data_IF_818194006726
#
_entry.id   IF_818194006726
#
_cell.length_a   1.000
_cell.length_b   1.000
_cell.length_c   1.000
_cell.angle_alpha   90.00
_cell.angle_beta   90.00
_cell.angle_gamma   90.00
#
_symmetry.space_group_name_H-M   'P 1'
#
loop_
_entity.id
_entity.type
_entity.pdbx_description
1 polymer ?
#
# COMPACT_ATOMS: atom_id res chain seq x y z
N UNK A 1 17.27 7.49 -6.17
CA UNK A 1 16.06 6.80 -6.89
C UNK A 1 14.82 7.23 -6.55
N UNK A 2 14.19 7.94 -7.35
CA UNK A 2 12.69 8.60 -7.79
C UNK A 2 11.89 7.69 -7.16
N UNK A 3 11.27 7.56 -5.83
CA UNK A 3 10.14 6.99 -4.83
C UNK A 3 9.21 7.35 -5.74
N UNK A 4 8.71 6.41 -6.39
CA UNK A 4 7.08 6.95 -6.75
C UNK A 4 6.29 6.84 -5.65
N UNK A 5 5.56 7.73 -5.10
CA UNK A 5 4.80 7.51 -3.89
C UNK A 5 3.46 6.40 -3.89
N UNK A 6 3.51 5.53 -3.01
CA UNK A 6 2.45 4.81 -3.04
C UNK A 6 1.09 5.52 -2.31
N UNK A 7 -0.10 4.97 -2.56
CA UNK A 7 -1.05 5.32 -2.07
C UNK A 7 -2.32 4.05 -2.21
N UNK A 8 -2.96 4.58 -0.41
CA UNK A 8 -4.05 3.00 -0.59
C UNK A 8 -5.31 3.66 -1.50
N UNK A 9 -6.26 2.40 -1.92
CA UNK A 9 -7.04 2.18 -2.37
C UNK A 9 -8.27 1.18 -2.17
N UNK A 10 -8.83 1.92 -2.20
CA UNK A 10 -10.30 1.38 -1.05
C UNK A 10 -11.12 0.82 -2.67
N UNK A 11 -11.43 -0.53 -2.13
CA UNK A 11 -12.57 -1.39 -3.71
C UNK A 11 -13.79 -1.78 -2.55
N UNK A 12 -15.05 -1.28 -3.45
CA UNK A 12 -15.95 -2.30 -2.48
C UNK A 12 -16.43 -2.99 -3.29
N UNK A 13 -16.34 -4.54 -2.96
CA UNK A 13 -16.18 -5.30 -3.90
C UNK A 13 -17.96 -6.43 -3.22
N UNK A 14 -18.93 -6.37 -3.52
CA UNK A 14 -20.07 -7.41 -2.75
C UNK A 14 -20.11 -7.35 -1.40
N UNK A 15 -20.58 -5.86 -1.33
CA UNK A 15 -20.65 -5.35 0.10
C UNK A 15 -19.53 -5.32 1.33
N UNK A 16 -18.12 -5.65 1.01
CA UNK A 16 -17.08 -5.65 1.39
C UNK A 16 -16.25 -5.00 0.69
N UNK A 17 -15.57 -3.84 1.90
CA UNK A 17 -14.32 -2.98 1.52
C UNK A 17 -12.77 -3.48 2.26
N UNK A 18 -12.08 -3.67 0.58
CA UNK A 18 -10.83 -4.15 0.44
C UNK A 18 -9.58 -3.06 0.19
N UNK A 19 -8.71 -2.91 0.76
CA UNK A 19 -7.74 -2.00 0.84
C UNK A 19 -6.48 -2.80 0.30
N UNK A 20 -5.96 -1.33 -0.99
CA UNK A 20 -4.91 -2.48 -1.51
C UNK A 20 -3.68 -1.11 -1.44
N UNK A 21 -2.61 -1.50 -1.14
CA UNK A 21 -1.02 -0.61 -1.88
C UNK A 21 -1.32 -0.47 -3.42
N UNK A 22 -1.15 1.02 -3.63
CA UNK A 22 -0.92 0.74 -5.53
C UNK A 22 0.20 1.86 -5.62
N UNK A 23 0.13 1.87 -6.86
CA UNK A 23 1.76 2.95 -7.48
C UNK A 23 0.86 3.60 -8.80
N UNK A 24 1.38 4.57 -8.72
CA UNK A 24 1.12 5.58 -10.24
C UNK A 24 2.26 5.14 -11.21
N UNK A 25 2.52 3.83 -11.55
CA UNK A 25 3.50 4.24 -12.38
C UNK A 25 3.27 4.96 -14.16
N UNK A 26 3.74 5.80 -14.39
CA UNK A 26 3.22 6.29 -16.04
C UNK A 26 4.43 5.88 -16.56
N UNK A 27 3.56 4.94 -17.54
CA UNK A 27 4.30 4.32 -18.87
C UNK A 27 3.69 5.09 -20.32
N UNK A 28 4.78 5.69 -20.75
CA UNK A 28 4.13 6.22 -22.08
C UNK A 28 2.92 7.40 -22.20
N UNK A 29 3.19 8.44 -21.90
CA UNK A 29 2.24 9.37 -21.18
C UNK A 29 0.55 9.24 -20.15
N UNK A 30 0.80 7.37 -19.96
CA UNK A 30 -0.37 7.09 -19.43
C UNK A 30 -0.22 6.96 -18.14
N UNK A 31 -1.09 7.42 -16.82
CA UNK A 31 -0.81 6.87 -15.39
C UNK A 31 -1.36 5.33 -15.25
N UNK A 32 -0.61 4.32 -15.15
CA UNK A 32 -1.03 3.15 -14.86
C UNK A 32 -1.26 2.70 -13.30
N UNK A 33 -2.05 2.70 -12.53
CA UNK A 33 -2.73 2.22 -11.59
C UNK A 33 -1.78 0.52 -10.95
N UNK A 34 -0.82 0.09 -10.28
CA UNK A 34 0.01 -1.04 -10.18
C UNK A 34 -0.94 -1.55 -8.56
N UNK A 35 -1.21 -2.06 -8.22
CA UNK A 35 -1.77 -2.73 -7.29
C UNK A 35 -0.38 -3.33 -7.15
N UNK A 36 0.14 -3.28 -5.92
CA UNK A 36 1.29 -3.57 -5.52
C UNK A 36 1.15 -4.84 -4.15
N UNK A 37 0.39 -4.48 -3.58
CA UNK A 37 -0.19 -5.35 -1.82
C UNK A 37 -1.68 -5.15 -2.09
N UNK A 38 -2.36 -6.37 -1.30
CA UNK A 38 -3.54 -6.47 -0.97
C UNK A 38 -3.35 -6.65 0.50
N UNK A 39 -4.39 -5.77 1.60
CA UNK A 39 -4.47 -5.91 3.01
C UNK A 39 -5.23 -6.64 2.88
N UNK A 40 -6.56 -7.05 2.29
CA UNK A 40 -7.62 -7.56 2.11
C UNK A 40 -8.89 -6.86 2.80
N UNK A 41 -9.78 -7.53 3.85
CA UNK A 41 -10.78 -6.94 4.35
C UNK A 41 -10.46 -5.28 4.91
N UNK A 42 -11.37 -4.27 5.07
CA UNK A 42 -11.12 -2.79 4.96
C UNK A 42 -11.12 -3.35 6.95
N UNK A 43 -11.51 -3.98 7.73
CA UNK A 43 -11.70 -4.13 9.32
C UNK A 43 -9.48 -4.74 9.46
N UNK A 44 -9.86 -5.66 8.85
CA UNK A 44 -8.44 -6.19 8.99
C UNK A 44 -6.92 -5.82 8.32
N UNK A 45 -7.00 -4.71 7.57
CA UNK A 45 -6.43 -4.07 7.18
C UNK A 45 -6.39 -2.90 8.00
N UNK A 46 -7.34 -2.29 8.44
CA UNK A 46 -7.41 -1.08 9.71
C UNK A 46 -6.32 -1.39 11.05
N UNK A 47 -7.12 -2.96 11.34
CA UNK A 47 -6.21 -3.43 12.48
C UNK A 47 -4.99 -3.73 12.30
N UNK A 48 -4.44 -4.29 11.43
CA UNK A 48 -3.11 -4.68 10.95
C UNK A 48 -2.32 -2.83 10.52
N UNK A 49 -2.79 -1.97 9.79
CA UNK A 49 -1.75 -0.76 9.59
C UNK A 49 -1.99 -0.14 11.29
N UNK A 50 -3.35 -0.22 12.18
CA UNK A 50 -3.05 0.05 13.89
C UNK A 50 -2.13 -0.41 14.62
N UNK A 51 -1.54 -1.40 14.46
CA UNK A 51 -0.88 -2.20 15.01
C UNK A 51 0.69 -2.27 14.30
N UNK A 52 0.82 -2.39 13.59
CA UNK A 52 1.93 -1.72 12.31
C UNK A 52 2.68 -0.36 12.62
N UNK A 53 1.34 0.46 12.98
CA UNK A 53 1.71 1.78 13.68
C UNK A 53 2.48 1.64 14.78
N UNK A 54 2.13 1.03 15.67
CA UNK A 54 2.86 0.77 16.98
C UNK A 54 4.43 0.02 17.02
N UNK A 55 4.84 -1.01 16.10
CA UNK A 55 5.67 -1.81 15.77
C UNK A 55 6.07 -1.82 14.23
N UNK A 56 6.19 -0.48 13.77
CA UNK A 56 5.93 -0.03 11.94
C UNK A 56 7.77 -0.94 11.99
N UNK A 57 8.98 -0.67 12.22
CA UNK A 57 10.14 -1.57 12.12
C UNK A 57 10.50 -2.72 11.74
N UNK A 58 9.27 -3.45 12.91
CA UNK A 58 9.36 -4.85 12.95
C UNK A 58 8.67 -5.90 11.84
N UNK A 59 7.47 -4.85 11.91
CA UNK A 59 6.15 -5.26 11.25
C UNK A 59 5.69 -5.07 10.06
N UNK A 60 6.32 -4.07 9.31
CA UNK A 60 6.32 -3.90 7.90
C UNK A 60 6.83 -5.04 7.11
N UNK A 61 5.94 -5.68 6.40
CA UNK A 61 6.30 -6.35 5.75
C UNK A 61 7.41 -6.60 4.67
N UNK A 62 8.09 -7.68 5.05
CA UNK A 62 9.67 -7.81 3.86
C UNK A 62 9.10 -7.69 2.57
N UNK A 63 8.20 -8.04 2.17
CA UNK A 63 7.46 -7.93 0.41
C UNK A 63 7.73 -6.56 0.13
N UNK A 64 7.09 -5.65 0.98
CA UNK A 64 7.31 -3.76 0.75
C UNK A 64 8.65 -3.63 0.58
N UNK A 65 9.70 -3.66 1.55
CA UNK A 65 11.29 -2.95 1.81
C UNK A 65 11.45 -3.87 0.18
N UNK A 66 11.19 -5.63 -0.08
CA UNK A 66 11.69 -5.95 -1.06
C UNK A 66 11.57 -5.46 -2.70
N UNK A 67 10.05 -4.54 -2.43
CA UNK A 67 10.15 -3.77 -3.74
C UNK A 67 9.98 -2.42 -3.62
N UNK A 68 11.44 -2.13 -2.43
CA UNK A 68 11.26 -0.57 -2.57
C UNK A 68 10.43 0.22 -2.19
N UNK A 69 9.10 0.13 -1.29
CA UNK A 69 8.56 0.85 -0.92
C UNK A 69 9.33 0.90 0.51
N UNK A 70 9.85 1.96 1.46
CA UNK A 70 10.29 2.65 2.06
C UNK A 70 9.51 3.51 3.06
N UNK A 71 9.57 3.54 4.53
CA UNK A 71 8.60 4.40 5.00
C UNK A 71 8.71 5.77 4.80
N UNK A 72 9.83 6.72 4.11
CA UNK A 72 9.43 7.85 4.08
C UNK A 72 8.58 7.79 2.15
N UNK A 73 8.75 7.22 2.03
CA UNK A 73 7.88 7.12 0.34
C UNK A 73 6.22 7.27 0.85
N UNK A 74 5.51 6.63 1.79
CA UNK A 74 4.35 6.62 2.66
C UNK A 74 3.59 8.01 3.42
N UNK A 75 4.76 8.63 3.45
CA UNK A 75 4.20 10.14 4.40
C UNK A 75 3.89 11.02 4.12
N UNK A 76 3.95 11.01 2.53
CA UNK A 76 3.31 12.29 1.27
C UNK A 76 2.24 11.99 1.04
#
# INVERSE_FOLDING_TARGET
>A
MIQVPGFLKFVLTKERRYVYLAVAKKKNKRVNTHIVYSFGPLAKALEAMYVTRDDFENLFPLEFKEKGYDWEGVKD
#
